data_IF_553603133111
#
_entry.id   IF_553603133111
#
_cell.length_a   1.000
_cell.length_b   1.000
_cell.length_c   1.000
_cell.angle_alpha   90.00
_cell.angle_beta   90.00
_cell.angle_gamma   90.00
#
_symmetry.space_group_name_H-M   'P 1'
#
loop_
_entity.id
_entity.type
_entity.pdbx_description
1 polymer ?
#
# COMPACT_ATOMS: atom_id res chain seq x y z
N UNK A 1 -17.11 24.15 -5.34
CA UNK A 1 -16.67 23.50 -5.57
C UNK A 1 -15.07 23.55 -4.43
N UNK A 2 -14.62 25.00 -4.15
CA UNK A 2 -14.01 25.63 -2.91
C UNK A 2 -15.25 25.06 -1.45
N UNK A 3 -15.74 25.34 -1.36
CA UNK A 3 -16.54 24.85 0.11
C UNK A 3 -16.31 23.64 0.18
N UNK A 4 -16.80 23.09 -0.83
CA UNK A 4 -16.61 21.64 -0.56
C UNK A 4 -15.38 20.85 -0.02
N UNK A 5 -13.94 21.53 -0.63
CA UNK A 5 -12.65 20.73 -0.23
C UNK A 5 -12.51 21.61 0.99
N UNK A 6 -12.82 22.63 1.27
CA UNK A 6 -12.70 23.14 2.59
C UNK A 6 -13.09 22.76 3.57
N UNK A 7 -14.63 21.92 3.49
CA UNK A 7 -15.42 21.28 4.68
C UNK A 7 -14.78 19.76 4.74
N UNK A 8 -14.31 19.17 3.38
CA UNK A 8 -13.80 18.04 3.26
C UNK A 8 -12.46 17.88 4.46
N UNK A 9 -11.61 18.97 3.67
CA UNK A 9 -9.89 19.35 4.80
C UNK A 9 -10.39 19.16 6.23
N UNK A 10 -11.56 20.31 6.89
CA UNK A 10 -12.04 20.35 8.15
C UNK A 10 -12.42 18.91 8.39
N UNK A 11 -13.03 18.39 7.99
CA UNK A 11 -13.40 17.09 7.99
C UNK A 11 -12.26 15.62 8.63
N UNK A 12 -11.47 16.25 7.55
CA UNK A 12 -10.57 15.04 7.62
C UNK A 12 -9.49 15.17 8.73
N UNK A 13 -9.42 16.57 8.71
CA UNK A 13 -8.62 17.22 10.15
C UNK A 13 -8.59 17.09 11.52
N UNK A 14 -10.30 16.71 11.66
CA UNK A 14 -10.84 16.41 13.14
C UNK A 14 -10.97 14.90 13.25
N UNK A 15 -11.33 14.58 12.25
CA UNK A 15 -11.38 12.93 11.60
C UNK A 15 -10.28 11.73 11.45
N UNK A 16 -9.22 12.57 11.14
CA UNK A 16 -8.42 11.10 10.38
C UNK A 16 -8.40 10.03 11.45
N UNK A 17 -8.35 9.10 10.47
CA UNK A 17 -8.15 7.58 11.28
C UNK A 17 -9.69 7.14 11.87
N UNK A 18 -10.66 7.77 11.31
CA UNK A 18 -11.87 7.47 11.59
C UNK A 18 -12.47 6.48 10.84
N UNK A 19 -12.86 5.18 10.53
CA UNK A 19 -13.02 3.82 9.88
C UNK A 19 -14.15 4.19 9.30
N UNK A 20 -15.23 4.65 10.22
CA UNK A 20 -16.44 4.36 10.40
C UNK A 20 -17.02 5.50 9.55
N UNK A 21 -16.49 6.58 9.29
CA UNK A 21 -16.53 7.80 8.40
C UNK A 21 -16.11 7.33 6.87
N UNK A 22 -15.23 7.20 6.35
CA UNK A 22 -14.61 6.12 5.01
C UNK A 22 -16.08 5.49 4.77
N UNK A 23 -16.03 4.30 5.00
CA UNK A 23 -17.62 3.36 5.21
C UNK A 23 -18.72 4.37 5.11
N UNK A 24 -19.30 5.34 6.02
CA UNK A 24 -20.90 5.74 5.22
C UNK A 24 -20.59 6.85 3.96
N UNK A 25 -19.41 7.55 4.28
CA UNK A 25 -19.35 8.12 2.79
C UNK A 25 -19.02 7.13 1.83
N UNK A 26 -19.03 6.08 1.52
CA UNK A 26 -18.63 5.07 0.47
C UNK A 26 -20.12 4.54 -0.10
N UNK A 27 -21.42 4.86 0.87
CA UNK A 27 -22.72 4.89 0.65
C UNK A 27 -23.25 6.07 -0.50
N UNK A 28 -22.62 7.11 -0.63
CA UNK A 28 -23.47 8.08 -1.48
C UNK A 28 -22.35 8.08 -2.95
N UNK A 29 -22.54 8.76 -4.01
CA UNK A 29 -22.71 8.89 -5.20
C UNK A 29 -21.61 9.64 -5.60
N UNK A 30 -21.68 10.95 -4.80
CA UNK A 30 -20.56 12.61 -4.49
C UNK A 30 -20.46 13.02 -3.45
N UNK A 31 -19.62 13.29 -3.71
CA UNK A 31 -19.10 14.07 -2.56
C UNK A 31 -20.45 15.97 -2.08
N UNK A 32 -21.08 15.97 -3.06
CA UNK A 32 -22.02 16.53 -3.02
C UNK A 32 -23.11 15.98 -2.28
N UNK A 33 -23.48 14.98 -2.66
CA UNK A 33 -24.74 13.88 -1.92
C UNK A 33 -24.02 14.39 -0.43
N UNK A 34 -22.92 13.53 -0.13
CA UNK A 34 -22.38 13.42 0.99
C UNK A 34 -22.70 13.98 2.08
N UNK A 35 -21.98 15.55 1.37
CA UNK A 35 -22.28 16.74 2.70
C UNK A 35 -23.62 17.20 2.37
N UNK A 36 -24.61 16.60 1.70
CA UNK A 36 -26.22 17.32 1.55
C UNK A 36 -26.64 16.59 2.57
N UNK A 37 -26.56 14.92 2.85
CA UNK A 37 -26.92 14.25 4.06
C UNK A 37 -26.30 14.38 5.16
N UNK A 38 -24.94 14.62 4.94
CA UNK A 38 -23.78 14.81 6.17
C UNK A 38 -24.14 16.30 6.90
N UNK A 39 -25.21 16.42 7.42
CA UNK A 39 -26.05 17.31 8.16
C UNK A 39 -25.30 16.74 9.26
N UNK A 40 -24.26 17.91 10.20
CA UNK A 40 -24.19 17.75 11.69
C UNK A 40 -24.81 16.82 12.81
N UNK A 41 -25.97 16.76 12.79
CA UNK A 41 -27.13 16.74 13.37
C UNK A 41 -27.18 15.29 13.89
N UNK A 42 -26.92 14.08 12.64
CA UNK A 42 -27.30 13.20 12.41
C UNK A 42 -26.52 12.16 13.58
N UNK A 43 -26.57 11.41 14.18
CA UNK A 43 -25.35 10.27 15.11
C UNK A 43 -25.00 9.38 14.09
N UNK A 44 -23.83 9.74 13.84
CA UNK A 44 -22.74 9.07 13.01
C UNK A 44 -22.24 8.34 14.30
N UNK A 45 -22.01 6.76 14.14
CA UNK A 45 -21.80 6.11 15.15
C UNK A 45 -20.03 6.65 14.78
N UNK A 46 -19.92 7.02 16.30
CA UNK A 46 -18.20 7.45 16.45
C UNK A 46 -18.17 9.12 16.13
N UNK A 47 -18.99 9.25 15.79
CA UNK A 47 -18.63 11.26 15.78
C UNK A 47 -19.10 11.77 16.71
N UNK A 48 -18.17 12.22 17.97
CA UNK A 48 -18.21 12.76 19.17
C UNK A 48 -19.11 14.14 19.01
N UNK A 49 -19.40 14.53 19.99
CA UNK A 49 -19.90 15.54 19.93
C UNK A 49 -18.93 16.83 19.45
N UNK A 50 -17.91 17.03 20.60
CA UNK A 50 -16.59 17.13 20.26
C UNK A 50 -16.51 17.85 18.30
N UNK A 51 -16.09 16.54 18.07
CA UNK A 51 -15.84 16.56 16.53
C UNK A 51 -17.17 17.76 15.33
N UNK A 52 -18.53 17.40 16.13
CA UNK A 52 -19.62 18.10 15.36
C UNK A 52 -19.03 19.97 16.11
N UNK A 53 -19.35 19.76 16.97
CA UNK A 53 -19.11 21.34 17.66
C UNK A 53 -17.88 22.09 16.77
N UNK A 54 -16.70 21.51 16.28
CA UNK A 54 -15.36 21.77 16.41
C UNK A 54 -15.62 22.27 14.75
N UNK A 55 -16.31 21.19 13.97
CA UNK A 55 -17.23 21.46 12.45
C UNK A 55 -18.01 22.48 12.38
N UNK A 56 -18.89 22.77 13.18
CA UNK A 56 -19.99 23.64 12.83
C UNK A 56 -19.21 25.23 13.36
N UNK A 57 -18.62 25.45 14.46
CA UNK A 57 -17.46 26.49 14.52
C UNK A 57 -15.84 26.28 14.79
N UNK A 58 -15.44 26.17 13.83
CA UNK A 58 -13.73 26.08 13.60
C UNK A 58 -13.21 26.45 14.28
N UNK A 59 -12.31 26.70 15.18
CA UNK A 59 -11.72 27.41 16.03
C UNK A 59 -10.26 27.89 15.20
N UNK A 60 -9.78 28.93 15.69
CA UNK A 60 -8.67 30.17 14.94
C UNK A 60 -7.46 29.01 14.31
N UNK A 61 -7.20 27.88 15.24
CA UNK A 61 -6.21 26.76 15.09
C UNK A 61 -6.81 25.59 14.01
N UNK A 62 -8.17 25.37 13.91
CA UNK A 62 -8.34 24.52 13.15
C UNK A 62 -8.65 25.22 11.69
N UNK A 63 -9.15 26.38 11.59
CA UNK A 63 -8.70 27.26 10.55
C UNK A 63 -7.69 27.67 10.16
N UNK A 64 -6.70 27.93 10.95
CA UNK A 64 -5.15 28.07 10.35
C UNK A 64 -5.02 26.90 9.69
N UNK A 65 -5.20 25.49 10.21
CA UNK A 65 -4.45 24.24 9.78
C UNK A 65 -5.02 23.93 8.23
N UNK A 66 -6.60 24.53 8.31
CA UNK A 66 -7.82 24.24 6.65
C UNK A 66 -6.75 25.30 5.96
N UNK A 67 -6.42 26.57 6.10
CA UNK A 67 -5.24 27.31 5.18
C UNK A 67 -4.12 27.14 4.79
N UNK A 68 -3.62 26.30 5.94
CA UNK A 68 -2.06 25.76 5.46
C UNK A 68 -2.48 24.48 4.53
N UNK A 69 -3.26 23.33 4.75
CA UNK A 69 -3.95 22.72 3.78
C UNK A 69 -4.09 23.02 2.08
N UNK A 70 -4.97 24.30 2.55
CA UNK A 70 -4.88 24.73 1.12
C UNK A 70 -3.86 25.47 0.21
N UNK A 71 -3.21 26.02 0.86
CA UNK A 71 -2.13 26.75 0.53
C UNK A 71 -0.91 25.69 -0.07
N UNK A 72 -1.21 24.59 0.71
CA UNK A 72 0.08 23.58 0.35
C UNK A 72 -0.85 23.03 -1.32
N UNK A 73 -1.95 22.93 -1.50
CA UNK A 73 -2.08 22.55 -3.05
C UNK A 73 -2.40 23.53 -3.82
N UNK A 74 -1.73 24.57 -3.44
CA UNK A 74 -1.86 25.56 -4.59
C UNK A 74 -0.84 25.11 -5.55
N UNK A 75 0.38 24.14 -5.17
CA UNK A 75 1.19 23.82 -5.94
C UNK A 75 0.88 22.50 -7.18
N UNK A 76 1.20 22.42 -8.41
CA UNK A 76 0.98 21.87 -9.18
C UNK A 76 1.28 20.02 -9.06
N UNK A 77 2.01 19.72 -8.13
CA UNK A 77 2.27 18.58 -7.85
C UNK A 77 1.42 17.88 -6.81
N UNK A 78 0.52 18.94 -5.88
CA UNK A 78 0.18 18.29 -4.78
C UNK A 78 -1.50 18.34 -5.01
N UNK A 79 -1.90 17.08 -4.54
CA UNK A 79 -3.31 16.83 -5.11
C UNK A 79 -4.18 16.56 -3.37
N UNK A 80 -5.47 16.66 -3.45
CA UNK A 80 -6.16 15.52 -2.45
C UNK A 80 -7.58 15.36 -3.21
N UNK A 81 -7.12 14.26 -2.93
CA UNK A 81 -7.92 12.94 -3.68
C UNK A 81 -8.85 12.18 -2.83
N UNK A 82 -10.21 12.71 -3.41
CA UNK A 82 -11.37 12.25 -2.71
C UNK A 82 -11.78 11.08 -2.66
N UNK A 83 -12.46 10.35 -1.99
CA UNK A 83 -13.18 8.94 -1.79
C UNK A 83 -14.12 9.02 -3.64
N UNK A 84 -14.39 9.72 -3.64
CA UNK A 84 -15.77 10.12 -5.08
C UNK A 84 -15.18 10.28 -6.20
N UNK A 85 -13.27 10.52 -6.49
CA UNK A 85 -12.58 11.17 -7.56
C UNK A 85 -12.11 9.97 -8.24
N UNK A 86 -12.00 9.74 -9.20
CA UNK A 86 -11.60 8.80 -10.55
C UNK A 86 -10.57 8.37 -10.48
N UNK A 87 -10.17 9.22 -9.61
CA UNK A 87 -8.23 8.82 -9.12
C UNK A 87 -8.29 8.00 -7.92
N UNK A 88 -8.89 8.07 -7.19
CA UNK A 88 -9.03 7.66 -5.82
C UNK A 88 -9.05 5.71 -6.26
N UNK A 89 -7.62 5.37 -5.80
CA UNK A 89 -7.70 3.92 -5.88
C UNK A 89 -9.12 2.72 -5.64
N UNK A 90 -9.21 2.22 -6.92
CA UNK A 90 -10.28 1.44 -6.89
C UNK A 90 -10.15 0.31 -5.75
N UNK A 91 -9.14 -0.50 -5.81
CA UNK A 91 -8.67 -1.33 -4.64
C UNK A 91 -9.13 -0.88 -3.12
N UNK A 92 -8.77 0.23 -2.91
CA UNK A 92 -8.86 1.18 -1.52
C UNK A 92 -10.12 1.06 -1.54
N UNK A 93 -11.08 1.93 -2.19
CA UNK A 93 -12.38 2.20 -2.59
C UNK A 93 -13.37 0.63 -1.79
N UNK A 94 -12.74 -0.25 -2.36
CA UNK A 94 -13.75 -1.90 -1.82
C UNK A 94 -13.23 -2.16 -0.50
N UNK A 95 -12.31 -1.55 0.32
CA UNK A 95 -11.70 -2.06 1.70
C UNK A 95 -12.94 -1.39 2.66
N UNK A 96 -12.65 -2.15 3.98
CA UNK A 96 -14.01 -2.05 4.89
C UNK A 96 -14.07 -0.76 5.15
N UNK A 97 -12.76 0.30 5.48
CA UNK A 97 -12.31 1.37 6.18
C UNK A 97 -11.38 2.34 5.25
N UNK A 98 -12.18 2.64 3.75
CA UNK A 98 -11.12 3.66 2.92
C UNK A 98 -11.16 4.93 3.50
N UNK A 99 -10.05 5.34 3.57
CA UNK A 99 -10.02 6.94 4.01
C UNK A 99 -10.65 7.53 3.06
N UNK A 100 -11.09 8.73 3.88
CA UNK A 100 -12.35 9.92 3.16
C UNK A 100 -11.31 10.40 1.62
N UNK A 101 -9.64 10.92 2.34
CA UNK A 101 -9.29 11.56 1.33
C UNK A 101 -7.87 10.96 1.58
N UNK A 102 -7.22 11.17 0.17
CA UNK A 102 -5.57 11.14 0.13
C UNK A 102 -5.04 12.84 0.26
N UNK A 103 -3.86 13.00 0.91
CA UNK A 103 -3.38 14.13 0.37
C UNK A 103 -2.01 13.52 -0.32
N UNK A 104 -1.75 13.78 -1.72
CA UNK A 104 -0.66 13.60 -2.49
C UNK A 104 0.01 14.08 -3.02
N UNK A 105 1.61 14.10 -2.91
CA UNK A 105 2.33 14.43 -4.07
C UNK A 105 3.14 13.93 -4.91
N UNK A 106 3.48 14.39 -5.99
CA UNK A 106 3.94 13.48 -7.27
C UNK A 106 3.44 13.24 -8.34
N UNK A 107 3.65 12.11 -9.08
CA UNK A 107 2.64 11.23 -9.97
C UNK A 107 1.31 10.91 -9.19
N UNK A 108 0.65 11.38 -9.66
CA UNK A 108 -0.78 10.95 -9.25
C UNK A 108 -1.69 9.25 -10.09
N UNK A 109 -0.74 9.30 -11.87
CA UNK A 109 -1.24 8.76 -12.41
C UNK A 109 -0.71 7.15 -11.91
N UNK A 110 0.11 7.04 -11.30
CA UNK A 110 0.69 5.47 -10.49
C UNK A 110 -0.63 5.42 -9.53
N UNK A 111 -1.81 6.05 -9.24
CA UNK A 111 -2.28 5.40 -8.26
C UNK A 111 -3.67 4.50 -8.96
N UNK A 112 -3.62 4.52 -10.09
CA UNK A 112 -4.61 3.83 -11.55
C UNK A 112 -3.97 3.09 -11.80
N UNK A 113 -2.61 2.54 -11.62
CA UNK A 113 -1.51 1.25 -12.33
C UNK A 113 -1.98 0.46 -11.31
N UNK A 114 -1.82 -1.42 -11.70
CA UNK A 114 -2.16 -2.55 -10.96
C UNK A 114 -0.61 -2.06 -9.93
N UNK A 115 -0.56 -2.14 -8.68
CA UNK A 115 -0.03 -2.33 -7.34
C UNK A 115 0.86 -3.88 -6.88
N UNK A 116 1.65 -3.76 -6.24
CA UNK A 116 1.71 -5.23 -5.61
C UNK A 116 2.58 -4.33 -4.69
N UNK A 117 2.00 -4.64 -3.03
CA UNK A 117 3.15 -4.02 -1.91
C UNK A 117 4.43 -4.98 -1.85
N UNK A 118 5.64 -4.50 -1.26
CA UNK A 118 6.36 -4.82 -0.47
C UNK A 118 6.70 -4.35 0.86
N UNK A 119 6.37 -5.23 1.42
CA UNK A 119 6.79 -5.05 3.11
C UNK A 119 7.73 -6.35 4.00
N UNK A 120 8.41 -4.91 5.18
CA UNK A 120 9.35 -6.29 5.81
C UNK A 120 9.48 -5.92 7.29
N UNK A 121 10.47 -6.69 7.68
CA UNK A 121 11.64 -6.02 8.92
C UNK A 121 12.41 -4.68 8.72
N UNK A 122 12.35 -3.62 9.62
CA UNK A 122 12.63 -2.19 9.47
C UNK A 122 14.06 -2.75 9.99
N UNK A 123 14.49 -3.60 10.44
CA UNK A 123 15.99 -3.98 10.78
C UNK A 123 16.53 -5.17 9.81
N UNK A 124 16.23 -5.08 8.78
CA UNK A 124 16.15 -6.13 7.60
C UNK A 124 18.15 -6.51 7.51
N UNK A 125 18.10 -7.35 7.02
CA UNK A 125 19.74 -7.91 6.71
C UNK A 125 19.73 -7.83 5.16
N UNK A 126 20.90 -7.64 4.99
CA UNK A 126 21.18 -7.32 3.83
C UNK A 126 21.02 -8.24 2.62
N UNK A 127 20.91 -9.35 2.77
CA UNK A 127 20.34 -10.60 2.10
C UNK A 127 18.81 -10.07 1.41
N UNK A 128 17.98 -9.72 2.73
CA UNK A 128 16.38 -9.15 2.74
C UNK A 128 16.69 -7.66 1.61
N UNK A 129 17.49 -7.09 2.11
CA UNK A 129 17.04 -5.73 1.18
C UNK A 129 17.27 -5.82 -0.31
N UNK A 130 18.45 -6.98 -0.28
CA UNK A 130 18.83 -7.19 -1.84
C UNK A 130 17.36 -7.77 -2.83
N UNK A 131 16.86 -8.49 -2.03
CA UNK A 131 15.86 -9.55 -2.76
C UNK A 131 14.77 -8.46 -2.73
N UNK A 132 14.57 -7.46 -1.39
CA UNK A 132 13.25 -6.59 -1.70
C UNK A 132 13.50 -5.80 -3.06
N UNK A 133 15.15 -4.97 -3.59
CA UNK A 133 15.43 -4.12 -3.98
C UNK A 133 15.38 -4.88 -5.81
N UNK A 134 15.35 -6.15 -5.34
CA UNK A 134 15.40 -6.95 -6.84
C UNK A 134 14.38 -7.59 -7.56
N UNK A 135 13.34 -7.77 -6.48
CA UNK A 135 11.78 -8.42 -6.86
C UNK A 135 11.00 -6.45 -7.18
N UNK A 136 11.71 -5.72 -6.25
CA UNK A 136 10.92 -4.47 -6.59
C UNK A 136 11.02 -4.11 -8.43
N UNK A 137 12.21 -3.92 -8.69
CA UNK A 137 13.01 -3.39 -10.00
C UNK A 137 12.35 -4.10 -11.17
N UNK A 138 11.77 -5.84 -11.01
CA UNK A 138 12.00 -7.24 -12.00
C UNK A 138 10.13 -6.50 -11.79
N UNK A 139 9.60 -6.58 -10.84
CA UNK A 139 8.22 -6.18 -10.75
C UNK A 139 7.76 -4.89 -11.42
N UNK A 140 8.57 -3.77 -11.11
CA UNK A 140 8.62 -2.74 -11.94
C UNK A 140 8.57 -2.79 -13.65
N UNK A 141 9.48 -3.40 -13.82
CA UNK A 141 9.55 -4.12 -15.54
C UNK A 141 8.64 -4.75 -15.84
N UNK A 142 8.16 -5.68 -15.42
CA UNK A 142 6.48 -5.70 -16.42
C UNK A 142 5.51 -4.75 -15.71
N UNK A 143 5.39 -3.41 -15.42
CA UNK A 143 4.32 -2.58 -15.22
C UNK A 143 3.66 -2.76 -13.87
N UNK A 144 3.91 -3.76 -12.79
CA UNK A 144 3.39 -3.49 -11.37
C UNK A 144 4.15 -2.24 -11.09
N UNK A 145 3.17 -1.31 -10.25
CA UNK A 145 3.81 0.27 -9.39
C UNK A 145 4.11 -0.73 -8.11
N UNK A 146 5.16 -0.32 -7.14
CA UNK A 146 5.70 -1.02 -5.64
C UNK A 146 5.01 -0.25 -4.85
N UNK A 147 4.35 -0.32 -4.06
CA UNK A 147 3.56 0.23 -2.66
C UNK A 147 4.51 -0.07 -1.47
N UNK A 148 4.44 0.56 -0.87
CA UNK A 148 5.17 0.58 0.72
C UNK A 148 5.26 1.56 1.58
N UNK A 149 5.61 1.44 3.11
CA UNK A 149 5.07 2.42 3.96
C UNK A 149 6.67 2.93 4.65
N UNK A 150 7.40 3.14 3.30
CA UNK A 150 8.09 4.54 3.81
C UNK A 150 9.21 4.43 5.15
N UNK A 151 9.44 2.45 5.76
CA UNK A 151 9.86 2.73 6.98
C UNK A 151 11.47 2.20 6.34
N UNK A 152 12.04 2.02 7.39
CA UNK A 152 13.37 1.79 7.30
C UNK A 152 13.69 0.29 7.17
N UNK A 153 14.77 -0.48 6.31
CA UNK A 153 14.66 -1.47 5.94
C UNK A 153 14.40 -2.33 4.36
N UNK A 154 13.08 -3.19 4.78
CA UNK A 154 12.22 -3.37 3.48
C UNK A 154 11.80 -2.80 2.96
N UNK A 155 11.16 -1.94 3.23
CA UNK A 155 9.85 -0.61 2.49
C UNK A 155 11.19 0.38 2.08
N UNK A 156 12.03 0.49 2.42
CA UNK A 156 12.89 1.56 1.40
C UNK A 156 13.20 0.83 0.55
N UNK A 157 14.31 -0.14 0.76
CA UNK A 157 14.63 -1.11 -0.42
C UNK A 157 13.76 -1.26 -1.27
N UNK A 158 12.76 -1.83 -1.61
CA UNK A 158 11.33 -1.64 -2.26
C UNK A 158 11.29 -0.60 -2.43
N UNK A 159 10.98 0.34 -2.58
CA UNK A 159 11.22 1.79 -3.21
C UNK A 159 12.86 2.10 -4.21
N UNK A 160 13.45 1.66 -3.72
CA UNK A 160 15.14 1.80 -4.37
C UNK A 160 14.30 1.40 -5.47
N UNK A 161 14.25 -0.07 -5.14
CA UNK A 161 14.38 -0.91 -6.85
C UNK A 161 12.90 -0.66 -7.42
N UNK A 162 12.46 0.21 -7.32
CA UNK A 162 11.09 0.79 -8.29
C UNK A 162 11.11 2.23 -8.38
N UNK A 163 12.67 2.60 -7.90
CA UNK A 163 12.23 4.64 -8.02
C UNK A 163 12.43 4.49 -9.69
N UNK A 164 13.04 4.22 -10.67
CA UNK A 164 13.45 4.51 -12.04
C UNK A 164 11.90 4.50 -12.69
N UNK A 165 11.34 3.61 -12.64
CA UNK A 165 9.51 3.39 -12.67
C UNK A 165 8.37 4.12 -12.25
N UNK A 166 8.61 4.61 -10.96
CA UNK A 166 7.67 5.13 -10.19
C UNK A 166 7.09 4.34 -8.86
N UNK A 167 7.10 4.56 -7.65
CA UNK A 167 6.78 4.15 -6.79
C UNK A 167 5.86 4.92 -5.94
N UNK A 168 4.62 4.04 -4.96
CA UNK A 168 3.96 4.88 -4.02
C UNK A 168 4.41 4.55 -2.87
N UNK A 169 4.72 5.75 -2.22
CA UNK A 169 5.39 6.22 -0.68
C UNK A 169 3.81 6.63 0.34
N UNK A 170 3.40 5.41 1.00
CA UNK A 170 2.42 5.61 1.97
C UNK A 170 2.66 6.21 3.25
N UNK A 171 2.61 7.18 4.28
CA UNK A 171 2.92 7.69 5.17
C UNK A 171 1.80 7.59 6.32
N UNK A 172 2.84 7.64 7.53
CA UNK A 172 1.72 7.75 9.03
C UNK A 172 1.79 8.81 9.03
N UNK A 173 2.49 10.13 8.33
CA UNK A 173 2.66 11.29 8.87
C UNK A 173 1.85 12.16 7.76
N UNK A 174 1.99 13.80 7.72
CA UNK A 174 1.59 14.18 6.44
C UNK A 174 2.38 14.18 5.72
N UNK A 175 2.04 14.79 4.24
CA UNK A 175 2.88 14.59 3.14
C UNK A 175 4.28 15.69 3.69
N UNK A 176 4.05 16.70 4.44
CA UNK A 176 5.19 17.55 4.34
C UNK A 176 5.98 17.14 5.31
N UNK A 177 5.96 15.94 6.41
CA UNK A 177 7.02 15.25 6.94
C UNK A 177 7.69 14.67 6.93
N UNK A 178 8.83 14.47 7.20
CA UNK A 178 9.93 13.40 6.86
C UNK A 178 10.03 12.38 7.95
N UNK A 179 9.52 11.02 7.77
CA UNK A 179 9.77 10.20 8.66
C UNK A 179 9.94 8.71 8.21
N UNK A 180 10.66 8.30 8.67
CA UNK A 180 12.07 8.33 9.71
C UNK A 180 13.18 9.05 8.64
N UNK A 181 13.98 10.20 9.69
CA UNK A 181 14.91 11.20 9.32
C UNK A 181 15.55 10.27 8.44
N UNK A 182 16.46 9.53 8.53
CA UNK A 182 17.45 8.32 7.61
C UNK A 182 17.26 8.05 6.21
N UNK A 183 15.38 8.34 5.77
CA UNK A 183 14.63 8.00 4.28
C UNK A 183 14.62 9.42 4.10
N UNK A 184 15.12 10.69 4.06
CA UNK A 184 14.59 11.83 3.29
C UNK A 184 15.16 11.96 1.92
N UNK A 185 16.37 11.33 1.81
CA UNK A 185 16.51 11.57 0.19
C UNK A 185 16.12 10.54 -0.54
N UNK A 186 15.35 9.85 0.51
CA UNK A 186 14.60 8.38 -0.56
C UNK A 186 13.42 9.02 -1.07
N UNK A 187 12.84 10.20 0.16
CA UNK A 187 11.54 10.75 0.01
C UNK A 187 11.60 11.86 -0.89
N UNK A 188 12.36 12.36 -0.89
CA UNK A 188 13.39 13.71 -2.06
C UNK A 188 12.26 12.87 -3.26
N UNK A 189 13.60 12.00 -3.29
CA UNK A 189 13.75 11.05 -4.68
C UNK A 189 12.31 10.42 -5.34
N UNK A 190 11.51 10.27 -4.48
CA UNK A 190 9.85 9.31 -4.57
C UNK A 190 9.38 10.89 -4.99
N UNK A 191 9.34 11.85 -4.51
CA UNK A 191 8.80 13.08 -5.18
C UNK A 191 8.65 13.31 -6.19
N UNK A 192 9.96 13.30 -6.37
CA UNK A 192 10.42 13.59 -8.01
C UNK A 192 9.77 12.39 -9.77
N UNK A 193 10.26 11.06 -8.81
CA UNK A 193 9.99 10.26 -9.61
C UNK A 193 8.67 9.14 -9.64
N UNK A 194 7.90 9.60 -8.31
CA UNK A 194 6.88 8.44 -7.96
C UNK A 194 5.83 9.23 -7.52
N UNK A 195 5.31 9.06 -5.85
CA UNK A 195 3.92 9.11 -5.47
C UNK A 195 4.22 8.98 -3.98
N UNK A 196 3.93 10.02 -3.03
CA UNK A 196 3.70 10.24 -1.48
C UNK A 196 2.54 10.37 -1.56
N UNK A 197 2.02 9.19 -0.79
CA UNK A 197 -0.09 9.70 -0.05
C UNK A 197 0.36 9.67 1.27
N UNK A 198 -0.66 10.49 1.87
CA UNK A 198 -1.07 9.99 3.26
C UNK A 198 -2.54 10.28 3.30
N UNK A 199 -3.55 9.31 4.69
CA UNK A 199 -4.25 10.02 4.76
C UNK A 199 -4.48 11.18 5.62
N UNK A 200 -3.42 11.34 6.19
CA UNK A 200 -3.29 12.22 7.49
C UNK A 200 -3.21 13.71 6.66
N UNK A 201 -3.57 15.02 7.58
CA UNK A 201 -3.22 16.02 7.41
C UNK A 201 -1.97 16.48 7.15
N UNK A 202 -1.66 17.60 6.58
CA UNK A 202 -0.41 18.23 7.15
C UNK A 202 -0.11 18.62 8.22
N UNK A 203 1.35 18.84 8.87
CA UNK A 203 2.13 18.81 10.15
C UNK A 203 1.70 17.60 10.88
N UNK A 204 0.87 16.72 10.47
CA UNK A 204 0.79 15.63 11.22
C UNK A 204 1.98 14.55 11.63
N UNK A 205 2.25 14.87 12.59
CA UNK A 205 3.73 14.48 13.46
C UNK A 205 3.18 12.35 13.48
N UNK A 206 4.77 11.96 13.66
CA UNK A 206 4.34 10.71 13.54
C UNK A 206 4.40 10.18 15.20
N UNK A 207 3.43 9.16 14.87
CA UNK A 207 3.01 8.60 16.42
C UNK A 207 2.86 6.84 16.21
N UNK A 208 2.71 6.20 17.11
CA UNK A 208 3.23 4.74 17.20
C UNK A 208 1.83 4.30 16.72
N UNK A 209 0.74 4.47 16.68
CA UNK A 209 -0.73 3.83 16.53
C UNK A 209 -0.87 4.32 14.97
N UNK A 210 -0.53 5.47 14.21
CA UNK A 210 -0.50 5.81 12.69
C UNK A 210 0.19 4.82 11.84
N UNK A 211 1.30 4.23 12.08
CA UNK A 211 2.06 3.17 11.59
C UNK A 211 1.31 1.58 10.90
N UNK A 212 0.50 1.13 11.94
CA UNK A 212 -0.27 -0.28 11.99
C UNK A 212 -1.74 0.46 11.27
N UNK A 213 -2.29 1.91 11.63
CA UNK A 213 -2.89 2.10 10.47
C UNK A 213 -3.13 2.25 9.45
N UNK A 214 -2.15 2.85 8.82
CA UNK A 214 -1.21 3.36 7.51
C UNK A 214 -1.30 2.00 7.07
N UNK A 215 -1.02 0.57 7.44
CA UNK A 215 -0.80 -0.36 6.79
C UNK A 215 -1.79 -1.24 5.85
N UNK A 216 -3.08 -0.33 6.42
CA UNK A 216 -4.65 -0.96 5.88
C UNK A 216 -4.62 -0.18 4.02
N UNK A 217 -3.89 0.97 4.00
CA UNK A 217 -3.83 1.51 2.62
C UNK A 217 -2.02 1.06 1.83
N UNK A 218 -1.61 0.31 2.13
CA UNK A 218 -0.65 -0.13 1.30
C UNK A 218 -1.39 -1.18 0.86
N UNK A 219 -1.91 -2.25 1.52
CA UNK A 219 -2.30 -3.59 1.12
C UNK A 219 -3.65 -3.38 0.55
N UNK A 220 -4.58 -2.35 1.06
CA UNK A 220 -5.54 -2.31 0.60
C UNK A 220 -5.78 -1.52 -0.90
N UNK A 221 -4.66 -0.76 -1.89
CA UNK A 221 -4.40 -0.22 -2.89
C UNK A 221 -3.85 -1.60 -3.75
N UNK A 222 -3.37 -2.60 -3.02
CA UNK A 222 -2.29 -3.75 -3.62
C UNK A 222 -3.31 -4.95 -4.22
N UNK A 223 -2.49 -5.40 -5.46
CA UNK A 223 -3.15 -6.49 -5.52
C UNK A 223 -2.67 -7.91 -4.55
N UNK A 224 -1.58 -7.57 -4.40
CA UNK A 224 -0.84 -8.76 -3.12
C UNK A 224 -0.03 -8.32 -2.25
N UNK A 225 0.45 -8.83 -1.63
CA UNK A 225 1.46 -8.19 -0.50
C UNK A 225 2.34 -9.07 -0.23
N UNK A 226 3.75 -8.82 -0.81
CA UNK A 226 5.34 -9.49 -0.34
C UNK A 226 5.53 -9.18 0.93
N UNK A 227 5.57 -10.31 1.79
CA UNK A 227 6.72 -10.23 3.22
C UNK A 227 7.78 -10.56 2.53
N UNK A 228 9.19 -10.21 2.62
CA UNK A 228 10.10 -10.32 2.72
C UNK A 228 11.06 -10.84 3.69
N UNK A 229 10.90 -10.16 4.63
CA UNK A 229 11.40 -10.70 6.17
C UNK A 229 10.51 -10.14 7.19
N UNK A 230 10.38 -11.05 8.40
CA UNK A 230 9.50 -10.68 9.23
C UNK A 230 9.86 -12.05 10.45
N UNK A 231 9.79 -11.16 11.85
CA UNK A 231 10.24 -12.04 12.93
C UNK A 231 8.93 -12.43 13.27
N UNK A 232 9.18 -13.53 14.49
CA UNK A 232 7.54 -13.78 14.72
C UNK A 232 6.64 -12.80 15.46
N UNK A 233 7.05 -11.97 16.19
CA UNK A 233 6.48 -10.89 16.69
C UNK A 233 6.83 -9.23 15.82
N UNK A 234 6.39 -9.72 14.52
CA UNK A 234 6.38 -8.31 13.93
C UNK A 234 5.46 -7.71 13.44
N UNK A 235 5.79 -6.50 13.23
CA UNK A 235 4.59 -5.44 12.42
C UNK A 235 3.99 -5.44 11.35
N UNK A 236 4.84 -6.42 10.73
CA UNK A 236 4.91 -6.92 9.33
C UNK A 236 4.29 -8.10 9.36
N UNK A 237 3.66 -8.78 10.28
CA UNK A 237 2.30 -9.75 10.11
C UNK A 237 0.77 -9.36 10.09
N UNK A 238 1.27 -7.95 11.05
CA UNK A 238 -0.13 -6.91 10.67
C UNK A 238 -0.57 -6.55 9.58
N UNK A 239 0.83 -6.37 8.14
CA UNK A 239 0.10 -5.93 6.87
C UNK A 239 -0.51 -7.02 6.26
N UNK A 240 0.35 -8.67 6.94
CA UNK A 240 -0.53 -9.43 5.94
C UNK A 240 -1.74 -10.20 6.14
N UNK A 241 -2.01 -9.80 7.64
CA UNK A 241 -3.21 -10.18 8.11
C UNK A 241 -4.39 -8.75 7.42
N UNK A 242 -3.90 -8.14 7.35
CA UNK A 242 -4.55 -6.77 6.91
C UNK A 242 -4.90 -7.36 5.24
N UNK A 243 -3.92 -8.03 4.35
CA UNK A 243 -3.96 -8.17 3.44
C UNK A 243 -4.95 -9.42 3.18
N UNK A 244 -5.16 -9.93 3.56
CA UNK A 244 -5.84 -11.32 3.99
C UNK A 244 -7.47 -10.99 4.20
N UNK A 245 -7.63 -10.56 5.69
CA UNK A 245 -8.89 -9.58 5.82
C UNK A 245 -8.98 -8.57 4.17
N UNK A 246 -8.30 -8.12 3.40
CA UNK A 246 -9.11 -7.38 2.49
C UNK A 246 -9.25 -8.18 1.18
N UNK A 247 -8.94 -9.71 1.36
CA UNK A 247 -9.07 -10.46 -0.05
C UNK A 247 -7.79 -10.43 -1.03
N UNK A 248 -6.61 -10.00 -0.63
CA UNK A 248 -5.54 -9.60 -0.98
C UNK A 248 -4.48 -10.83 -1.06
N UNK A 249 -3.92 -11.03 -2.07
CA UNK A 249 -3.14 -12.41 -1.83
C UNK A 249 -1.54 -12.05 -1.43
N UNK A 250 -1.21 -13.23 -0.37
CA UNK A 250 -0.07 -12.72 0.60
C UNK A 250 0.93 -13.73 0.32
N UNK A 251 2.35 -13.18 -0.63
CA UNK A 251 3.39 -13.60 -0.44
C UNK A 251 4.08 -13.89 0.44
N UNK A 252 5.18 -14.78 0.87
CA UNK A 252 5.85 -14.69 1.59
C UNK A 252 7.47 -15.45 1.34
N UNK A 253 8.65 -14.64 0.88
CA UNK A 253 9.75 -15.54 0.61
C UNK A 253 10.78 -16.18 1.69
N UNK A 254 10.86 -17.27 1.60
CA UNK A 254 11.36 -18.39 2.49
C UNK A 254 12.97 -18.01 2.65
N UNK A 255 13.43 -18.52 4.28
CA UNK A 255 14.78 -18.16 4.10
C UNK A 255 15.09 -19.26 5.28
N UNK A 256 16.22 -18.59 6.17
CA UNK A 256 17.20 -19.99 7.39
C UNK A 256 15.98 -20.23 8.37
N UNK A 257 16.38 -21.03 8.53
CA UNK A 257 15.03 -21.89 9.81
C UNK A 257 15.85 -21.13 10.96
N UNK A 258 17.43 -21.25 10.90
CA UNK A 258 17.79 -20.84 11.93
C UNK A 258 17.38 -19.27 12.13
N UNK A 259 17.00 -18.22 11.56
CA UNK A 259 17.06 -16.95 11.00
C UNK A 259 15.96 -16.45 12.14
N UNK A 260 16.41 -15.54 13.00
CA UNK A 260 14.65 -15.41 13.49
C UNK A 260 13.89 -14.23 12.80
N UNK A 261 14.68 -13.41 11.83
CA UNK A 261 13.70 -12.47 10.74
C UNK A 261 13.45 -13.53 9.66
N UNK A 262 13.09 -14.60 9.84
CA UNK A 262 12.30 -15.93 8.94
C UNK A 262 11.10 -16.12 9.47
N UNK A 263 10.86 -16.37 11.01
CA UNK A 263 10.40 -17.22 11.43
C UNK A 263 8.60 -16.49 11.06
N UNK A 264 8.63 -15.83 10.76
CA UNK A 264 6.97 -15.10 10.59
C UNK A 264 6.76 -15.40 9.14
N UNK A 265 7.92 -15.32 7.93
CA UNK A 265 7.42 -16.07 7.05
C UNK A 265 7.33 -17.25 6.93
N UNK A 266 7.65 -17.83 7.51
CA UNK A 266 7.69 -19.59 7.71
C UNK A 266 6.01 -19.58 8.27
N UNK A 267 5.53 -19.24 9.65
CA UNK A 267 4.45 -19.44 9.73
C UNK A 267 3.40 -18.62 8.85
N UNK A 268 3.94 -17.80 8.09
CA UNK A 268 2.73 -17.22 7.10
C UNK A 268 2.60 -18.70 5.61
N UNK A 269 3.83 -18.97 5.70
CA UNK A 269 3.60 -20.10 4.69
C UNK A 269 2.85 -20.99 5.45
N UNK A 270 3.18 -21.61 6.55
CA UNK A 270 2.36 -22.91 6.92
C UNK A 270 0.55 -22.39 7.06
N UNK A 271 0.65 -20.74 7.17
CA UNK A 271 -0.92 -20.66 7.02
C UNK A 271 -1.34 -20.35 5.72
N UNK A 272 -0.93 -20.84 4.46
CA UNK A 272 -1.26 -21.09 3.25
C UNK A 272 -0.99 -19.97 3.04
N UNK A 273 0.31 -19.17 2.89
CA UNK A 273 0.30 -17.76 2.01
C UNK A 273 1.75 -18.67 1.12
N UNK A 274 1.19 -18.20 -0.18
CA UNK A 274 2.48 -18.43 -1.19
C UNK A 274 3.49 -18.32 -0.69
N UNK A 275 4.32 -19.47 -0.77
CA UNK A 275 6.36 -19.41 -0.86
C UNK A 275 6.54 -18.76 -2.05
N UNK A 276 7.36 -17.61 -2.58
CA UNK A 276 7.68 -17.26 -3.42
C UNK A 276 9.30 -17.43 -3.67
N UNK A 277 9.86 -17.11 -4.90
CA UNK A 277 11.53 -17.62 -4.59
C UNK A 277 11.54 -16.97 -6.51
N UNK A 278 10.73 -16.12 -6.95
CA UNK A 278 11.23 -15.60 -7.78
C UNK A 278 9.60 -14.52 -8.59
N UNK A 279 10.03 -13.60 -9.47
CA UNK A 279 8.38 -13.16 -9.62
C UNK A 279 7.62 -13.91 -10.36
N UNK A 280 7.87 -14.71 -11.08
CA UNK A 280 6.79 -15.55 -11.90
C UNK A 280 6.05 -15.89 -11.15
N UNK A 281 6.33 -16.51 -9.74
CA UNK A 281 5.44 -17.14 -8.64
C UNK A 281 4.54 -15.96 -8.12
N UNK A 282 4.96 -15.31 -8.33
CA UNK A 282 3.58 -14.15 -7.88
C UNK A 282 2.54 -14.03 -9.07
N UNK A 283 3.54 -13.40 -10.24
CA UNK A 283 2.62 -13.81 -11.58
C UNK A 283 1.99 -14.60 -11.97
N UNK A 284 1.88 -15.61 -11.43
CA UNK A 284 1.14 -17.11 -11.77
C UNK A 284 -0.49 -16.66 -10.57
N UNK A 285 0.10 -16.12 -9.39
CA UNK A 285 -1.25 -15.89 -8.78
C UNK A 285 -1.71 -14.80 -9.03
N UNK A 286 -1.55 -13.52 -9.55
CA UNK A 286 -2.15 -12.45 -9.92
C UNK A 286 -3.21 -12.76 -11.31
N UNK A 287 -4.50 -12.33 -10.99
CA UNK A 287 -5.10 -12.06 -11.87
C UNK A 287 -4.71 -11.55 -13.39
N UNK A 288 -5.66 -11.91 -14.56
CA UNK A 288 -4.84 -11.64 -15.73
C UNK A 288 -4.67 -9.95 -15.80
N UNK A 289 -4.08 -8.96 -15.78
CA UNK A 289 -3.81 -7.85 -15.56
C UNK A 289 -3.15 -7.07 -16.87
N UNK A 290 -3.68 -6.78 -17.74
CA UNK A 290 -3.20 -6.21 -19.19
C UNK A 290 -1.91 -6.22 -19.23
N UNK A 291 -1.28 -7.09 -18.74
CA UNK A 291 0.28 -7.01 -18.39
C UNK A 291 0.69 -7.59 -19.76
N UNK A 292 1.43 -6.42 -20.85
CA UNK A 292 2.13 -6.96 -22.01
C UNK A 292 3.46 -7.86 -21.48
N UNK A 293 3.21 -9.21 -21.24
CA UNK A 293 4.22 -9.83 -20.94
C UNK A 293 5.54 -10.04 -22.26
N UNK A 294 5.00 -9.79 -23.25
CA UNK A 294 5.54 -9.33 -24.59
C UNK A 294 7.00 -8.90 -24.34
N UNK A 295 7.08 -7.96 -23.78
CA UNK A 295 8.26 -6.80 -23.83
C UNK A 295 9.95 -7.37 -22.71
N UNK A 296 9.12 -8.66 -22.09
CA UNK A 296 10.81 -9.12 -21.10
C UNK A 296 10.91 -10.36 -21.97
N UNK A 297 12.27 -10.09 -22.08
CA UNK A 297 13.25 -11.28 -22.55
C UNK A 297 12.92 -12.89 -21.60
N UNK A 298 11.53 -13.27 -21.50
CA UNK A 298 11.40 -14.47 -20.66
C UNK A 298 11.16 -15.60 -21.61
N UNK A 299 11.99 -15.90 -23.02
CA UNK A 299 12.20 -16.29 -23.84
C UNK A 299 13.05 -17.34 -23.66
N UNK A 300 13.05 -18.58 -23.21
CA UNK A 300 13.43 -20.08 -22.80
C UNK A 300 13.94 -20.67 -21.65
N UNK A 301 12.78 -21.34 -21.16
CA UNK A 301 12.71 -22.18 -20.48
C UNK A 301 12.34 -23.39 -21.66
N UNK A 302 12.65 -24.23 -22.06
CA UNK A 302 11.86 -25.25 -22.78
C UNK A 302 10.84 -25.64 -22.08
N UNK A 303 9.42 -25.90 -22.23
CA UNK A 303 8.45 -26.82 -22.31
C UNK A 303 8.98 -28.04 -21.90
N UNK A 304 9.12 -28.81 -21.29
CA UNK A 304 9.21 -30.18 -21.10
C UNK A 304 7.64 -31.06 -21.60
N UNK A 305 7.38 -30.70 -22.65
CA UNK A 305 6.69 -31.17 -23.82
C UNK A 305 7.54 -32.44 -24.46
N UNK A 306 7.73 -34.08 -23.84
CA UNK A 306 8.15 -34.99 -24.04
C UNK A 306 9.06 -35.34 -23.46
N UNK A 307 9.50 -35.61 -22.14
CA UNK A 307 10.41 -36.56 -21.91
C UNK A 307 10.40 -37.87 -22.15
N UNK A 308 10.98 -38.30 -22.85
CA UNK A 308 10.84 -39.95 -23.78
C UNK A 308 11.67 -40.90 -22.44
N UNK A 309 10.90 -41.03 -21.90
CA UNK A 309 10.99 -42.20 -20.44
C UNK A 309 12.12 -42.95 -20.78
N UNK A 310 13.33 -42.80 -20.52
CA UNK A 310 14.64 -43.55 -20.62
C UNK A 310 13.90 -44.65 -20.74
N UNK A 311 14.69 -46.06 -21.53
CA UNK A 311 14.47 -47.29 -21.31
C UNK A 311 14.34 -48.59 -20.20
N UNK A 312 14.94 -47.39 -19.37
CA UNK A 312 15.56 -47.75 -17.95
C UNK A 312 14.32 -47.86 -16.75
N UNK A 313 13.36 -47.01 -17.20
CA UNK A 313 12.55 -46.92 -15.94
C UNK A 313 11.51 -47.47 -16.87
N UNK A 314 10.91 -47.95 -17.74
CA UNK A 314 9.88 -48.64 -18.80
C UNK A 314 10.29 -50.06 -18.08
N UNK A 315 11.25 -50.65 -17.81
CA UNK A 315 11.83 -51.93 -17.18
C UNK A 315 11.23 -51.85 -15.61
N UNK A 316 11.51 -51.13 -14.95
CA UNK A 316 11.23 -50.76 -13.39
C UNK A 316 9.45 -51.55 -12.97
N UNK A 317 8.89 -50.82 -14.03
CA UNK A 317 7.52 -51.21 -14.33
C UNK A 317 6.57 -51.92 -14.70
N UNK A 318 7.80 -52.98 -15.49
CA UNK A 318 7.19 -54.44 -15.87
C UNK A 318 7.61 -55.34 -14.79
N UNK A 319 8.02 -55.01 -13.96
CA UNK A 319 8.42 -56.28 -12.50
C UNK A 319 7.48 -55.99 -11.14
N UNK A 320 6.34 -55.21 -11.63
CA UNK A 320 5.60 -54.93 -10.60
C UNK A 320 4.27 -55.12 -10.97
N UNK A 321 4.22 -55.62 -12.13
CA UNK A 321 2.54 -56.36 -12.20
C UNK A 321 2.45 -57.85 -11.91
#
# INVERSE_FOLDING_TARGET
MVAQLEKLIALNNVTTGYAALGRYAAEFPSLSAFFADFNFEHNLPGLSSNIRSALRRPSRELKRKINQDLTWLDKTDRHLISLFEPEYPALLKQTYDPPLCLFAQGNIALLNKPQIAIVGSRRATAVGQKIATEFAAKLSEVGLVITSGMATGIDAAGHQGALSRGTIAVLGTGCDRVYPLRNERLMIRIKENGLLISEYPLGREARPYQFPQRNRIVTGMSLGTIIVEAAEKSGTLISARLAMEQGREVFAIPGSIYGNQNKGCHRLIQQGAKLVQSIEDILEELPFIGIDVSTSNLRTLPRLDNVELDRAETSILAHLS
#
